data_IF_096697116087
#
_entry.id   IF_096697116087
#
_cell.length_a   1.000
_cell.length_b   1.000
_cell.length_c   1.000
_cell.angle_alpha   90.00
_cell.angle_beta   90.00
_cell.angle_gamma   90.00
#
_symmetry.space_group_name_H-M   'P 1'
#
loop_
_entity.id
_entity.type
_entity.pdbx_description
1 polymer ?
#
# COMPACT_ATOMS: atom_id res chain seq x y z
N UNK A 1 12.76 -5.28 -3.12
CA UNK A 1 11.96 -4.27 -3.24
C UNK A 1 10.91 -4.30 -2.46
N UNK A 2 11.21 -2.85 -1.64
CA UNK A 2 10.19 -2.66 -0.47
C UNK A 2 9.27 -1.76 -0.76
N UNK A 3 8.18 -2.27 -2.23
CA UNK A 3 6.96 -1.52 -2.22
C UNK A 3 6.15 -2.52 -2.47
N UNK A 4 5.54 -2.34 -1.98
CA UNK A 4 3.76 -3.06 -1.98
C UNK A 4 2.27 -2.28 -2.68
N UNK A 5 1.62 -3.20 -2.81
CA UNK A 5 0.26 -2.31 -2.88
C UNK A 5 -0.50 -2.24 -1.60
N UNK A 6 -1.04 -1.26 -1.55
CA UNK A 6 -2.51 -1.32 -0.27
C UNK A 6 -3.27 -0.17 -0.35
N UNK A 7 -3.98 -0.32 0.51
CA UNK A 7 -5.22 0.67 0.42
C UNK A 7 -4.87 1.64 0.82
N UNK A 8 -5.05 3.29 0.95
CA UNK A 8 -4.27 4.14 1.59
C UNK A 8 -5.97 4.82 1.46
N UNK A 9 -6.28 5.01 2.89
CA UNK A 9 -7.45 6.21 2.93
C UNK A 9 -8.42 5.73 2.02
N UNK A 10 -8.87 4.79 1.70
CA UNK A 10 -9.60 3.99 1.02
C UNK A 10 -9.68 3.92 -1.10
N UNK A 11 -8.42 4.63 -1.43
CA UNK A 11 -7.81 4.95 -3.01
C UNK A 11 -6.45 3.50 -2.61
N UNK A 12 -6.58 3.12 -3.85
CA UNK A 12 -5.05 2.17 -4.47
C UNK A 12 -3.65 2.76 -4.56
N UNK A 13 -2.90 2.67 -3.48
CA UNK A 13 -1.72 3.74 -3.35
C UNK A 13 -0.43 2.44 -3.73
N UNK A 14 0.84 2.74 -4.13
CA UNK A 14 1.95 2.06 -3.82
C UNK A 14 2.43 2.58 -2.49
N UNK A 15 2.70 1.41 -1.66
CA UNK A 15 3.62 1.71 -0.11
C UNK A 15 4.94 1.51 -0.16
N UNK A 16 6.23 2.55 0.11
CA UNK A 16 7.14 2.09 0.19
C UNK A 16 7.54 1.54 1.76
N UNK A 17 8.34 0.51 1.89
CA UNK A 17 8.99 0.03 3.51
C UNK A 17 10.12 0.23 3.88
N UNK A 18 10.36 0.98 4.25
CA UNK A 18 11.84 1.19 4.58
C UNK A 18 12.34 -0.25 5.99
N UNK A 19 12.65 -0.69 5.98
CA UNK A 19 13.44 -1.68 6.75
C UNK A 19 14.59 -0.89 7.71
N UNK A 20 13.50 -0.42 9.18
CA UNK A 20 14.39 0.35 10.18
C UNK A 20 14.90 -0.63 11.28
N UNK A 21 15.35 -0.48 12.12
CA UNK A 21 16.09 -1.79 13.42
C UNK A 21 14.45 -1.62 14.33
N UNK A 22 13.60 -1.05 14.01
CA UNK A 22 11.94 -1.02 14.94
C UNK A 22 11.22 -2.42 14.37
N UNK A 23 11.59 -2.74 12.84
CA UNK A 23 10.82 -3.26 11.90
C UNK A 23 10.45 -2.67 10.67
N UNK A 24 9.15 -3.07 9.85
CA UNK A 24 9.02 -2.41 8.63
C UNK A 24 8.01 -0.80 8.61
N UNK A 25 8.32 0.28 8.28
CA UNK A 25 8.27 1.50 8.43
C UNK A 25 7.31 2.06 7.06
N UNK A 26 6.43 2.66 7.37
CA UNK A 26 6.05 3.12 5.84
C UNK A 26 6.62 4.00 5.83
N UNK A 27 7.50 4.58 5.03
CA UNK A 27 8.09 6.12 4.39
C UNK A 27 6.90 6.73 3.55
N UNK A 28 6.83 6.19 2.32
CA UNK A 28 6.20 7.10 1.55
C UNK A 28 4.85 6.33 1.16
N UNK A 29 3.97 7.04 0.49
CA UNK A 29 3.00 6.26 -0.72
C UNK A 29 2.99 7.19 -1.57
N UNK A 30 2.37 6.60 -2.68
CA UNK A 30 1.84 6.94 -4.13
C UNK A 30 0.72 6.25 -4.49
N UNK A 31 -0.44 7.38 -4.94
CA UNK A 31 -1.24 7.30 -5.37
C UNK A 31 -1.31 6.93 -6.75
N UNK A 32 -1.92 5.40 -7.02
CA UNK A 32 -2.00 4.97 -8.30
C UNK A 32 -3.21 4.55 -9.12
N UNK A 33 -3.60 4.65 -10.18
CA UNK A 33 -4.73 4.14 -10.76
C UNK A 33 -4.24 2.59 -11.28
N UNK A 34 -5.25 2.00 -11.12
CA UNK A 34 -5.61 0.51 -11.41
C UNK A 34 -5.36 0.11 -12.64
N UNK A 35 -5.85 1.22 -13.56
CA UNK A 35 -6.04 1.37 -14.99
C UNK A 35 -4.52 1.27 -15.63
N UNK A 36 -3.91 1.89 -14.90
CA UNK A 36 -2.18 2.06 -15.50
C UNK A 36 -1.92 0.35 -15.10
N UNK A 37 -2.09 -0.68 -14.78
CA UNK A 37 -1.61 -1.64 -14.32
C UNK A 37 -2.36 -2.47 -15.12
N UNK A 38 -2.45 -3.16 -16.43
CA UNK A 38 -2.80 -3.39 -17.84
C UNK A 38 -2.89 -5.62 -17.74
N UNK A 39 -2.00 -5.82 -16.97
CA UNK A 39 -1.50 -6.93 -16.69
C UNK A 39 -2.37 -8.20 -15.57
N UNK A 40 -2.92 -9.08 -15.90
CA UNK A 40 -4.16 -9.85 -15.27
C UNK A 40 -2.93 -10.36 -14.01
N UNK A 41 -1.49 -10.20 -13.88
CA UNK A 41 -0.87 -11.02 -12.66
C UNK A 41 -0.78 -9.63 -11.52
N UNK A 42 -0.72 -8.61 -11.85
CA UNK A 42 -0.62 -7.53 -11.78
C UNK A 42 -2.16 -7.00 -10.71
N UNK A 43 -3.13 -6.77 -11.41
CA UNK A 43 -4.46 -6.84 -11.14
C UNK A 43 -4.60 -8.37 -9.85
N UNK A 44 -4.18 -9.29 -10.24
CA UNK A 44 -4.40 -10.36 -8.84
C UNK A 44 -3.66 -9.42 -7.69
N UNK A 45 -2.35 -9.16 -8.07
CA UNK A 45 -1.57 -9.08 -6.72
C UNK A 45 -1.98 -7.35 -6.17
N UNK A 46 -3.09 -6.59 -6.44
CA UNK A 46 -3.35 -5.54 -6.69
C UNK A 46 -4.31 -6.15 -5.09
N UNK A 47 -5.73 -6.71 -5.95
CA UNK A 47 -6.52 -7.29 -5.08
C UNK A 47 -6.33 -8.19 -3.90
N UNK A 48 -5.18 -9.39 -3.94
CA UNK A 48 -4.52 -9.32 -2.84
C UNK A 48 -4.09 -8.85 -1.55
N UNK A 49 -3.24 -7.88 -2.03
CA UNK A 49 -2.20 -6.75 -1.07
C UNK A 49 -3.44 -5.85 -0.59
N UNK A 50 -4.27 -5.24 -1.60
CA UNK A 50 -5.43 -4.26 -1.09
C UNK A 50 -6.53 -4.69 -0.05
N UNK A 51 -6.37 -6.09 -0.10
CA UNK A 51 -7.43 -6.70 1.27
C UNK A 51 -6.58 -6.63 2.49
N UNK A 52 -5.12 -7.22 2.32
CA UNK A 52 -4.29 -7.59 3.53
C UNK A 52 -4.12 -6.30 3.88
N UNK A 53 -3.53 -5.35 3.26
CA UNK A 53 -3.06 -3.54 3.25
C UNK A 53 -3.63 -2.73 3.27
N UNK A 54 -4.31 -2.39 4.73
CA UNK A 54 -5.43 -1.09 4.54
C UNK A 54 -4.61 -0.09 5.45
N UNK A 55 -4.53 0.96 4.87
CA UNK A 55 -3.65 1.84 5.61
C UNK A 55 -5.03 3.25 5.75
N UNK A 56 -4.61 4.12 6.96
CA UNK A 56 -5.20 5.60 6.64
C UNK A 56 -4.10 6.46 7.01
N UNK A 57 -3.73 7.20 5.98
CA UNK A 57 -2.85 7.94 6.61
C UNK A 57 -3.35 9.69 6.79
N UNK A 58 -3.28 10.30 8.53
CA UNK A 58 -3.92 11.25 8.57
C UNK A 58 -2.78 11.83 9.56
N UNK A 59 -2.50 13.32 9.92
CA UNK A 59 -1.70 14.03 10.34
C UNK A 59 0.00 13.21 10.09
N UNK A 60 -0.04 12.73 9.19
CA UNK A 60 1.83 12.66 8.49
C UNK A 60 1.64 11.38 9.29
N UNK A 61 0.49 10.31 9.92
CA UNK A 61 0.88 9.28 10.43
C UNK A 61 0.08 8.19 9.91
N UNK A 62 0.90 6.74 9.47
CA UNK A 62 -0.25 5.74 9.01
C UNK A 62 -0.58 4.59 9.90
N UNK A 63 -1.74 4.95 10.03
CA UNK A 63 -2.58 3.66 11.03
C UNK A 63 -3.00 2.40 10.07
N UNK A 64 -2.42 1.19 10.84
CA UNK A 64 -3.49 0.15 9.85
C UNK A 64 -4.69 -0.57 10.47
N UNK A 65 -5.34 -0.25 9.47
CA UNK A 65 -7.17 -0.61 9.97
C UNK A 65 -7.09 -2.43 9.62
N UNK A 66 -7.08 -2.94 10.70
CA UNK A 66 -7.56 -3.94 10.90
C UNK A 66 -9.14 -4.12 10.21
N UNK A 67 -9.67 -5.04 9.14
CA UNK A 67 -10.96 -5.38 9.25
C UNK A 67 -10.89 -6.55 9.68
#
# INVERSE_FOLDING_TARGET
>A
MPWCFAKVNNRLAEVYFDETSKGPKIRNHCYVKIEEYKTKKEQKWIKEDTARFIFVYRKGKYRRVKK
#
